data_IF_577807406006
#
_entry.id   IF_577807406006
#
_cell.length_a   1.000
_cell.length_b   1.000
_cell.length_c   1.000
_cell.angle_alpha   90.00
_cell.angle_beta   90.00
_cell.angle_gamma   90.00
#
_symmetry.space_group_name_H-M   'P 1'
#
loop_
_entity.id
_entity.type
_entity.pdbx_description
1 polymer ?
#
# COMPACT_ATOMS: atom_id res chain seq x y z
N UNK A 1 7.49 -13.34 -29.21
CA UNK A 1 7.22 -13.17 -28.36
C UNK A 1 7.41 -11.81 -27.91
N UNK A 2 7.53 -10.82 -27.56
CA UNK A 2 7.05 -9.54 -27.56
C UNK A 2 8.04 -8.54 -26.22
N UNK A 3 9.17 -8.47 -26.30
CA UNK A 3 9.99 -8.22 -25.20
C UNK A 3 10.10 -6.64 -25.32
N UNK A 4 9.58 -5.61 -23.84
CA UNK A 4 9.82 -4.42 -23.96
C UNK A 4 11.20 -3.78 -23.92
N UNK A 5 11.31 -3.10 -24.83
CA UNK A 5 12.51 -2.24 -25.02
C UNK A 5 13.36 -1.65 -24.05
N UNK A 6 14.31 -1.61 -23.66
CA UNK A 6 14.98 -0.82 -22.29
C UNK A 6 15.05 0.48 -22.83
N UNK A 7 14.76 1.45 -23.66
CA UNK A 7 13.88 3.07 -23.38
C UNK A 7 12.61 2.68 -22.34
N UNK A 8 11.98 1.91 -23.17
CA UNK A 8 10.28 1.88 -22.32
C UNK A 8 10.52 1.03 -20.77
N UNK A 9 11.06 0.34 -20.65
CA UNK A 9 11.68 0.09 -19.03
C UNK A 9 11.85 0.67 -18.40
N UNK A 10 13.09 1.77 -18.74
CA UNK A 10 13.21 3.37 -18.01
C UNK A 10 12.37 4.38 -17.88
N UNK A 11 11.11 4.40 -18.90
CA UNK A 11 10.13 5.35 -18.79
C UNK A 11 9.34 4.57 -17.77
N UNK A 12 9.04 3.59 -17.19
CA UNK A 12 8.45 2.83 -16.29
C UNK A 12 9.31 3.33 -15.39
N UNK A 13 9.94 3.26 -14.92
CA UNK A 13 11.17 3.49 -13.55
C UNK A 13 10.83 4.54 -13.39
N UNK A 14 11.01 5.41 -14.51
CA UNK A 14 10.61 6.92 -14.08
C UNK A 14 9.15 7.39 -13.83
N UNK A 15 8.21 6.36 -14.25
CA UNK A 15 6.81 6.61 -14.05
C UNK A 15 6.39 6.53 -12.13
N UNK A 16 7.37 5.30 -11.82
CA UNK A 16 6.82 5.19 -10.68
C UNK A 16 8.02 5.95 -9.54
N UNK A 17 8.84 6.45 -9.93
CA UNK A 17 9.90 7.45 -8.96
C UNK A 17 9.25 8.75 -9.40
N UNK A 18 8.43 9.18 -10.14
CA UNK A 18 7.11 10.82 -9.65
C UNK A 18 6.50 10.06 -9.30
N UNK A 19 6.03 8.94 -8.95
CA UNK A 19 4.89 8.87 -7.57
C UNK A 19 5.55 9.29 -6.28
N UNK A 20 4.46 8.90 -5.39
CA UNK A 20 4.65 9.26 -3.79
C UNK A 20 5.14 8.05 -2.99
N UNK A 21 5.65 7.09 -4.17
CA UNK A 21 6.72 6.12 -3.90
C UNK A 21 7.95 5.92 -4.26
N UNK A 22 8.72 5.17 -3.83
CA UNK A 22 10.36 4.84 -4.84
C UNK A 22 10.43 4.08 -5.04
N UNK A 23 10.85 3.38 -6.12
CA UNK A 23 11.94 2.29 -6.78
C UNK A 23 11.81 0.81 -5.56
N UNK A 24 12.14 1.33 -4.32
CA UNK A 24 12.58 0.20 -3.17
C UNK A 24 11.11 -0.77 -2.74
N UNK A 25 10.29 0.42 -2.77
CA UNK A 25 9.04 -0.15 -2.35
C UNK A 25 8.67 -1.09 -3.55
N UNK A 26 8.89 -1.11 -4.88
CA UNK A 26 8.29 -2.09 -5.76
C UNK A 26 9.04 -3.03 -6.05
N UNK A 27 9.17 -4.48 -6.61
CA UNK A 27 9.74 -5.81 -7.43
C UNK A 27 9.11 -5.66 -8.71
N UNK A 28 9.82 -5.66 -9.44
CA UNK A 28 9.92 -5.53 -10.95
C UNK A 28 10.24 -7.20 -11.36
N UNK A 29 9.49 -7.47 -12.65
CA UNK A 29 9.68 -8.59 -13.27
C UNK A 29 9.14 -8.50 -14.83
N UNK A 30 9.92 -8.29 -15.30
CA UNK A 30 10.12 -8.92 -17.16
C UNK A 30 10.29 -9.95 -17.59
N UNK A 31 9.06 -10.43 -17.83
CA UNK A 31 9.15 -11.98 -18.12
C UNK A 31 9.83 -12.33 -19.55
N UNK A 32 10.70 -13.23 -19.60
CA UNK A 32 11.75 -13.34 -21.13
C UNK A 32 10.56 -14.48 -21.37
N UNK A 33 9.53 -14.78 -21.34
CA UNK A 33 8.53 -15.61 -21.72
C UNK A 33 7.01 -15.96 -20.93
N UNK A 34 6.07 -16.64 -21.68
CA UNK A 34 4.68 -16.34 -20.95
C UNK A 34 4.07 -15.36 -21.69
N UNK A 35 3.12 -14.81 -21.21
CA UNK A 35 1.91 -13.78 -21.58
C UNK A 35 2.12 -12.80 -21.08
N UNK A 36 2.99 -12.43 -19.97
CA UNK A 36 3.11 -10.91 -18.86
C UNK A 36 4.36 -10.55 -19.80
N UNK A 37 4.33 -8.85 -19.93
CA UNK A 37 5.05 -8.45 -20.75
C UNK A 37 5.85 -7.33 -19.58
N UNK A 38 5.16 -7.23 -18.25
CA UNK A 38 5.37 -6.94 -17.01
C UNK A 38 4.76 -6.99 -16.07
N UNK A 39 5.55 -7.20 -14.99
CA UNK A 39 5.06 -7.32 -13.64
C UNK A 39 5.50 -6.53 -12.21
N UNK A 40 4.83 -5.57 -12.12
CA UNK A 40 5.23 -4.65 -11.03
C UNK A 40 4.03 -5.06 -8.91
N UNK A 41 4.81 -5.77 -8.32
CA UNK A 41 4.55 -5.54 -6.76
C UNK A 41 4.67 -5.24 -5.67
N UNK A 42 3.80 -4.57 -5.11
CA UNK A 42 4.32 -3.93 -3.95
C UNK A 42 4.45 -4.33 -2.90
N UNK A 43 6.12 -4.19 -2.47
CA UNK A 43 6.44 -5.52 -1.69
C UNK A 43 6.02 -5.26 -0.08
N UNK A 44 5.35 -4.55 0.23
CA UNK A 44 5.07 -4.32 1.78
C UNK A 44 3.60 -4.90 1.42
N UNK A 45 2.48 -5.02 0.61
CA UNK A 45 1.26 -5.86 0.14
C UNK A 45 1.34 -6.73 -1.35
N UNK A 46 2.00 -7.81 -1.18
CA UNK A 46 2.39 -8.28 -2.76
C UNK A 46 0.80 -8.44 -3.37
N UNK A 47 0.02 -8.63 -2.43
CA UNK A 47 -1.77 -8.37 -3.33
C UNK A 47 -1.84 -7.37 -4.31
N UNK A 48 -0.95 -6.83 -3.98
CA UNK A 48 -0.81 -5.12 -4.57
C UNK A 48 -0.12 -5.35 -6.03
N UNK A 49 -0.49 -5.09 -6.86
CA UNK A 49 -0.02 -5.45 -8.27
C UNK A 49 -0.51 -5.14 -9.38
N UNK A 50 0.32 -4.53 -10.77
CA UNK A 50 0.41 -4.28 -11.90
C UNK A 50 0.42 -5.24 -12.81
N UNK A 51 -0.01 -5.62 -13.59
CA UNK A 51 0.28 -6.96 -14.37
C UNK A 51 -0.07 -6.65 -15.92
N UNK A 52 0.52 -6.44 -16.66
CA UNK A 52 0.42 -6.41 -18.24
C UNK A 52 0.57 -7.85 -18.53
N UNK A 53 -0.57 -7.87 -19.58
CA UNK A 53 -0.53 -9.06 -20.53
C UNK A 53 -0.51 -9.16 -21.91
N UNK A 54 0.39 -9.52 -22.71
CA UNK A 54 0.03 -9.52 -24.08
C UNK A 54 -1.34 -10.09 -25.12
N UNK A 55 -2.24 -9.65 -25.85
CA UNK A 55 -3.64 -10.36 -25.93
C UNK A 55 -2.48 -11.51 -26.69
N UNK A 56 -3.64 -12.61 -26.76
CA UNK A 56 -3.32 -14.00 -27.20
C UNK A 56 -3.66 -13.88 -29.07
N UNK A 57 -3.10 -14.31 -29.98
CA UNK A 57 -3.52 -13.83 -30.86
C UNK A 57 -4.47 -15.25 -31.62
N UNK A 58 -5.28 -16.31 -30.48
CA UNK A 58 -5.77 -17.48 -30.97
C UNK A 58 -7.15 -16.50 -30.15
N UNK A 59 -7.54 -16.03 -29.33
CA UNK A 59 -8.73 -15.51 -29.15
C UNK A 59 -9.74 -15.09 -29.58
N UNK A 60 -9.97 -15.57 -30.79
CA UNK A 60 -11.00 -15.05 -31.60
C UNK A 60 -12.54 -14.75 -30.79
N UNK A 61 -13.12 -13.68 -31.25
CA UNK A 61 -14.20 -13.08 -30.72
C UNK A 61 -15.26 -14.48 -30.51
N UNK A 62 -14.90 -15.11 -29.98
CA UNK A 62 -16.60 -16.22 -29.87
C UNK A 62 -17.12 -16.40 -28.83
N UNK A 63 -16.64 -15.16 -27.52
CA UNK A 63 -17.75 -15.29 -26.52
C UNK A 63 -18.67 -13.90 -26.36
N UNK A 64 -19.30 -13.46 -27.14
CA UNK A 64 -20.30 -12.44 -27.53
C UNK A 64 -20.88 -12.26 -25.84
N UNK A 65 -20.45 -12.18 -24.92
CA UNK A 65 -21.17 -12.01 -23.50
C UNK A 65 -20.55 -11.30 -23.09
N UNK A 66 -19.27 -11.02 -23.28
CA UNK A 66 -19.00 -9.91 -22.16
C UNK A 66 -18.78 -8.57 -23.32
N UNK A 67 -19.83 -8.05 -22.77
CA UNK A 67 -19.91 -6.44 -22.69
C UNK A 67 -18.67 -5.42 -22.17
N UNK A 68 -17.30 -5.89 -22.77
CA UNK A 68 -16.03 -5.18 -22.17
C UNK A 68 -16.38 -3.92 -23.01
N UNK A 69 -17.09 -2.67 -22.09
CA UNK A 69 -16.82 -1.42 -23.10
C UNK A 69 -16.04 -0.99 -22.85
N UNK A 70 -15.52 -1.25 -24.50
CA UNK A 70 -13.96 -0.44 -24.77
C UNK A 70 -13.56 1.28 -24.32
N UNK A 71 -12.44 1.18 -23.33
CA UNK A 71 -11.93 2.65 -23.32
C UNK A 71 -12.42 3.63 -24.72
N UNK A 72 -12.72 4.90 -24.30
CA UNK A 72 -12.71 5.38 -25.33
C UNK A 72 -11.53 6.00 -26.13
N UNK A 73 -10.13 5.58 -25.55
CA UNK A 73 -9.10 5.58 -25.88
C UNK A 73 -8.89 4.46 -26.57
N UNK A 74 -9.37 3.33 -27.13
CA UNK A 74 -9.46 2.32 -27.44
C UNK A 74 -10.16 2.73 -29.12
N UNK A 75 -11.29 2.98 -28.80
CA UNK A 75 -12.43 3.44 -30.25
C UNK A 75 -11.52 4.51 -30.94
N UNK A 76 -10.39 5.64 -30.36
CA UNK A 76 -9.91 6.57 -31.42
C UNK A 76 -8.83 5.87 -31.80
N UNK A 77 -8.17 4.68 -31.77
CA UNK A 77 -7.25 3.88 -32.12
C UNK A 77 -7.44 2.62 -32.91
N UNK A 78 -8.94 2.76 -33.53
CA UNK A 78 -8.89 1.34 -34.28
C UNK A 78 -9.50 0.39 -33.69
N UNK A 79 -9.70 0.24 -32.38
CA UNK A 79 -10.64 -0.48 -31.63
C UNK A 79 -10.14 -2.34 -31.52
N UNK A 80 -8.25 -1.81 -31.00
CA UNK A 80 -7.85 -3.66 -31.14
C UNK A 80 -7.57 -3.01 -29.95
N UNK A 81 -7.39 -3.62 -28.83
CA UNK A 81 -6.47 -4.06 -27.62
C UNK A 81 -5.20 -4.80 -27.69
N UNK A 82 -4.34 -4.58 -27.52
CA UNK A 82 -2.91 -5.37 -27.59
C UNK A 82 -2.43 -5.41 -27.06
N UNK A 83 -2.69 -5.60 -25.73
CA UNK A 83 -2.39 -6.19 -24.42
C UNK A 83 -3.55 -5.86 -22.94
N UNK A 84 -4.16 -6.69 -21.96
CA UNK A 84 -4.64 -6.56 -21.05
C UNK A 84 -3.93 -6.13 -19.74
N UNK A 85 -4.25 -4.90 -18.69
CA UNK A 85 -3.53 -4.78 -17.61
C UNK A 85 -4.47 -5.20 -16.82
N UNK A 86 -4.01 -5.86 -15.35
CA UNK A 86 -4.43 -5.86 -14.10
C UNK A 86 -3.80 -5.20 -13.03
N UNK A 87 -5.27 -3.97 -12.63
CA UNK A 87 -4.44 -3.44 -11.39
C UNK A 87 -5.29 -3.92 -10.05
N UNK A 88 -4.32 -4.15 -9.18
CA UNK A 88 -4.25 -4.19 -7.58
C UNK A 88 -4.01 -3.62 -6.71
N UNK A 89 -4.64 -2.09 -5.97
CA UNK A 89 -6.01 -1.91 -5.69
C UNK A 89 -5.86 -1.27 -7.28
N UNK A 90 -7.24 -1.90 -7.82
CA UNK A 90 -8.34 -0.75 -8.69
C UNK A 90 -8.89 0.54 -8.59
N UNK A 91 -9.00 1.20 -9.14
CA UNK A 91 -9.53 2.65 -8.31
C UNK A 91 -10.99 2.33 -7.61
N UNK A 92 -11.87 1.51 -7.76
CA UNK A 92 -13.15 1.50 -7.32
C UNK A 92 -13.27 0.23 -6.59
N UNK A 93 -12.49 -0.88 -7.22
CA UNK A 93 -12.47 -2.45 -6.53
C UNK A 93 -11.59 -3.45 -6.17
N UNK A 94 -11.29 -3.96 -5.45
CA UNK A 94 -9.83 -4.29 -5.59
C UNK A 94 -8.98 -4.91 -5.86
N UNK A 95 -9.84 -5.18 -7.97
CA UNK A 95 -8.63 -5.01 -8.62
C UNK A 95 -9.71 -4.68 -9.78
N UNK A 96 -8.89 -4.01 -10.89
CA UNK A 96 -9.60 -3.87 -12.23
C UNK A 96 -8.80 -4.27 -13.17
N UNK A 97 -9.54 -4.54 -14.05
CA UNK A 97 -8.99 -5.56 -15.14
C UNK A 97 -9.13 -4.74 -16.87
N UNK A 98 -8.58 -4.04 -17.16
CA UNK A 98 -8.89 -3.31 -18.58
C UNK A 98 -7.97 -3.53 -20.04
N UNK A 99 -8.62 -3.25 -20.99
CA UNK A 99 -7.55 -3.46 -22.43
C UNK A 99 -6.72 -2.24 -22.61
N UNK A 100 -5.89 -2.35 -23.02
CA UNK A 100 -4.72 -1.57 -23.35
C UNK A 100 -4.56 -1.24 -24.78
N UNK A 101 -4.64 0.03 -25.44
CA UNK A 101 -4.32 0.11 -26.88
C UNK A 101 -3.26 0.85 -27.03
N UNK A 102 -2.32 1.38 -26.27
CA UNK A 102 -1.04 1.76 -26.75
C UNK A 102 -0.65 1.54 -25.20
N UNK A 103 1.03 0.92 -25.64
CA UNK A 103 1.46 1.11 -24.53
C UNK A 103 2.35 2.15 -23.77
N UNK A 104 2.07 2.97 -24.32
CA UNK A 104 1.97 4.44 -23.48
C UNK A 104 1.19 5.02 -22.36
N UNK A 105 -0.23 4.35 -23.07
CA UNK A 105 -1.08 4.41 -21.76
C UNK A 105 -0.59 3.57 -20.20
N UNK A 106 0.58 2.65 -20.18
CA UNK A 106 0.48 2.34 -19.39
C UNK A 106 1.38 3.14 -18.50
N UNK A 107 2.30 4.19 -18.92
CA UNK A 107 2.97 5.42 -18.17
C UNK A 107 2.39 6.27 -17.50
N UNK A 108 0.93 6.28 -17.76
CA UNK A 108 -0.27 7.48 -17.79
C UNK A 108 -0.78 6.56 -16.05
N UNK A 109 -1.12 5.60 -16.45
CA UNK A 109 -1.48 4.38 -15.56
C UNK A 109 -0.76 3.77 -13.86
N UNK A 110 0.60 3.76 -14.65
CA UNK A 110 1.38 3.60 -12.92
C UNK A 110 0.77 4.50 -12.11
N UNK A 111 1.40 5.73 -12.15
CA UNK A 111 1.26 6.81 -11.14
C UNK A 111 -0.45 6.64 -10.40
N UNK A 112 -0.99 6.44 -11.54
CA UNK A 112 -2.49 6.44 -10.65
C UNK A 112 -2.69 5.19 -9.91
N UNK A 113 -1.85 4.04 -10.13
CA UNK A 113 -2.10 2.92 -9.75
C UNK A 113 -1.28 3.15 -8.00
N UNK A 114 -0.34 3.75 -8.13
CA UNK A 114 0.53 4.37 -7.14
C UNK A 114 -0.41 5.51 -5.89
N UNK A 115 -1.68 5.92 -6.69
CA UNK A 115 -2.05 6.68 -6.04
C UNK A 115 -3.14 5.93 -5.43
N UNK A 116 -3.68 5.14 -6.23
CA UNK A 116 -4.71 3.85 -5.65
C UNK A 116 -3.89 3.56 -3.99
N UNK A 117 -2.66 2.57 -4.72
CA UNK A 117 -1.90 2.04 -3.20
C UNK A 117 -2.50 2.99 -2.07
N UNK A 118 -1.50 4.36 -2.56
CA UNK A 118 -1.32 5.23 -1.15
C UNK A 118 -3.18 5.30 -0.79
N UNK A 119 -4.10 5.71 -1.42
CA UNK A 119 -5.55 5.70 -0.91
C UNK A 119 -5.52 4.58 0.20
N UNK A 120 -5.05 3.16 -0.26
CA UNK A 120 -5.83 2.07 -0.01
C UNK A 120 -5.04 1.99 1.55
N UNK A 121 -4.01 2.37 1.39
CA UNK A 121 -3.10 2.59 2.62
C UNK A 121 -3.45 3.27 3.87
N UNK A 122 -4.06 4.87 3.18
CA UNK A 122 -4.56 5.54 4.11
C UNK A 122 -6.13 5.82 4.47
N UNK A 123 -6.75 4.88 3.90
CA UNK A 123 -8.28 5.09 3.77
C UNK A 123 -8.08 4.06 5.11
N UNK A 124 -9.26 3.78 5.82
CA UNK A 124 -9.56 3.27 6.69
C UNK A 124 -11.16 2.81 6.33
N UNK A 125 -11.48 1.47 6.37
CA UNK A 125 -12.61 0.89 6.28
C UNK A 125 -13.39 1.05 7.54
N UNK A 126 -14.00 2.09 7.33
CA UNK A 126 -15.05 3.07 8.52
C UNK A 126 -15.84 2.22 8.98
N UNK A 127 -15.40 1.13 9.98
CA UNK A 127 -16.35 0.95 11.04
C UNK A 127 -16.37 2.21 11.58
N UNK A 128 -18.02 2.44 11.79
CA UNK A 128 -18.15 3.39 12.84
C UNK A 128 -17.72 2.67 14.41
N UNK A 129 -16.43 3.47 14.44
CA UNK A 129 -16.34 2.98 15.95
C UNK A 129 -15.67 4.49 16.58
N UNK A 130 -15.61 4.59 18.22
CA UNK A 130 -15.65 5.10 19.16
C UNK A 130 -14.04 5.92 19.12
N UNK A 131 -13.16 5.51 17.68
CA UNK A 131 -12.19 6.55 17.85
C UNK A 131 -12.19 7.50 16.70
N UNK A 132 -12.55 7.99 16.41
CA UNK A 132 -12.61 9.26 15.04
C UNK A 132 -11.64 10.50 15.88
N UNK A 133 -12.47 10.70 17.08
CA UNK A 133 -11.45 11.95 17.96
C UNK A 133 -10.06 11.58 17.84
N UNK A 134 -9.76 10.50 18.52
CA UNK A 134 -8.72 9.80 18.89
C UNK A 134 -7.52 9.97 17.29
N UNK A 135 -8.23 9.67 16.45
CA UNK A 135 -7.96 9.70 15.05
C UNK A 135 -7.62 11.24 14.60
N UNK A 136 -8.72 12.18 14.83
CA UNK A 136 -8.59 13.59 14.79
C UNK A 136 -6.95 13.99 15.40
N UNK A 137 -7.24 13.68 16.59
CA UNK A 137 -5.85 14.02 17.02
C UNK A 137 -4.50 13.55 17.02
N UNK A 138 -4.44 12.21 16.60
CA UNK A 138 -3.69 11.48 15.40
C UNK A 138 -2.72 12.62 14.24
N UNK A 139 -3.87 13.32 13.56
CA UNK A 139 -3.42 13.90 12.82
C UNK A 139 -2.81 15.27 12.67
N UNK A 140 -3.38 15.74 13.87
CA UNK A 140 -3.30 16.98 14.59
C UNK A 140 -1.63 16.82 15.14
N UNK A 141 -1.21 16.25 15.96
CA UNK A 141 -0.04 15.89 15.93
C UNK A 141 0.82 15.30 14.70
N UNK A 142 0.61 14.56 13.92
CA UNK A 142 1.64 14.58 12.51
C UNK A 142 1.92 15.78 12.11
N UNK A 143 0.85 16.93 12.05
CA UNK A 143 0.64 18.00 10.95
C UNK A 143 1.50 18.74 11.92
N UNK A 144 1.94 18.56 13.81
CA UNK A 144 2.66 19.94 13.94
C UNK A 144 3.95 19.35 14.36
N UNK A 145 4.39 18.10 14.44
CA UNK A 145 5.79 17.49 14.67
C UNK A 145 6.40 16.76 13.49
N UNK A 146 5.40 16.83 11.94
CA UNK A 146 6.21 15.92 10.78
C UNK A 146 6.05 17.24 10.04
N UNK A 147 7.29 18.25 9.97
CA UNK A 147 7.84 19.20 8.90
C UNK A 147 7.55 19.04 7.94
N UNK A 148 8.36 17.82 7.43
CA UNK A 148 8.46 17.79 6.02
C UNK A 148 8.02 16.28 6.09
N UNK A 149 6.88 16.04 5.57
CA UNK A 149 5.96 15.17 5.10
C UNK A 149 6.47 14.21 3.75
N UNK A 150 7.24 14.79 3.01
CA UNK A 150 7.40 14.10 1.92
C UNK A 150 9.03 13.16 2.08
N UNK A 151 9.57 13.80 3.23
CA UNK A 151 10.95 13.27 3.61
C UNK A 151 11.14 11.57 4.33
N UNK A 152 11.98 11.40 3.97
CA UNK A 152 12.54 9.84 4.78
C UNK A 152 12.92 10.25 6.30
N UNK A 153 12.73 8.95 6.83
CA UNK A 153 13.44 9.23 8.27
C UNK A 153 14.95 9.00 7.77
N UNK A 154 15.90 9.52 8.16
CA UNK A 154 17.50 9.36 8.39
C UNK A 154 17.79 7.98 9.33
N UNK A 155 18.57 7.57 9.61
CA UNK A 155 19.22 6.28 10.42
C UNK A 155 18.84 6.24 11.70
N UNK A 156 19.28 7.54 12.17
CA UNK A 156 18.85 8.11 13.43
C UNK A 156 17.23 8.17 13.75
N UNK A 157 16.83 8.87 13.41
CA UNK A 157 15.23 8.75 13.45
C UNK A 157 14.20 7.39 13.57
N UNK A 158 14.99 6.71 12.70
CA UNK A 158 14.61 5.28 12.77
C UNK A 158 15.07 4.52 13.81
N UNK A 159 16.28 4.94 14.61
CA UNK A 159 16.49 4.11 15.66
C UNK A 159 15.61 4.89 17.08
N UNK A 160 15.39 5.92 17.16
CA UNK A 160 14.12 6.54 17.85
C UNK A 160 13.54 6.27 17.63
N UNK A 161 12.65 5.61 16.70
CA UNK A 161 10.91 4.96 15.72
C UNK A 161 11.34 3.60 16.87
N UNK A 162 12.05 2.78 16.62
CA UNK A 162 12.94 1.93 17.10
C UNK A 162 12.37 1.41 18.52
N UNK A 163 12.88 2.22 19.22
CA UNK A 163 12.84 2.81 20.54
C UNK A 163 11.70 2.60 21.28
N UNK A 164 10.74 4.26 20.41
CA UNK A 164 9.32 4.11 20.63
C UNK A 164 8.48 2.79 20.02
N UNK A 165 8.82 2.23 19.31
CA UNK A 165 7.91 0.96 19.02
C UNK A 165 8.34 -0.06 20.13
N UNK A 166 9.38 -0.43 20.09
CA UNK A 166 9.70 -1.34 21.55
C UNK A 166 8.99 -1.09 22.63
N UNK A 167 9.37 0.40 23.24
CA UNK A 167 8.15 0.88 24.63
C UNK A 167 7.00 0.38 24.63
N UNK A 168 6.49 0.61 23.21
CA UNK A 168 5.21 0.21 22.99
C UNK A 168 4.79 -1.32 23.17
N UNK A 169 5.48 -2.02 22.62
CA UNK A 169 5.26 -3.22 22.52
C UNK A 169 5.68 -3.63 24.00
N UNK A 170 6.37 -3.23 24.66
CA UNK A 170 6.41 -2.90 26.80
C UNK A 170 5.22 -3.38 26.91
N UNK A 171 4.10 -2.59 26.64
CA UNK A 171 2.59 -2.53 26.94
C UNK A 171 1.81 -3.89 27.00
N UNK A 172 1.90 -4.42 25.84
CA UNK A 172 1.19 -5.42 25.09
C UNK A 172 1.80 -6.52 26.07
N UNK A 173 3.11 -6.60 26.52
CA UNK A 173 3.85 -7.73 27.77
C UNK A 173 3.21 -7.64 28.63
N UNK A 174 3.15 -5.96 29.11
CA UNK A 174 2.36 -6.38 30.36
C UNK A 174 0.92 -6.75 30.33
N UNK A 175 0.13 -6.01 29.43
CA UNK A 175 -1.37 -6.98 29.64
C UNK A 175 -1.69 -8.18 29.36
N UNK A 176 -0.13 -8.96 28.95
CA UNK A 176 0.25 -10.07 28.61
C UNK A 176 0.13 -10.79 30.07
N UNK A 177 1.21 -10.35 30.90
CA UNK A 177 1.81 -11.09 32.41
C UNK A 177 0.22 -10.65 33.07
N UNK A 178 -0.33 -9.71 33.04
CA UNK A 178 -1.86 -9.52 33.73
C UNK A 178 -3.09 -10.64 33.59
N UNK A 179 -2.28 -11.37 32.11
CA UNK A 179 -3.30 -12.46 31.47
C UNK A 179 -4.66 -11.56 30.85
N UNK A 180 -4.36 -10.77 30.40
CA UNK A 180 -5.65 -9.52 29.81
C UNK A 180 -5.54 -9.55 28.49
N UNK A 181 -4.24 -10.47 27.54
CA UNK A 181 -3.50 -10.73 26.35
C UNK A 181 -3.24 -12.84 26.64
N UNK A 182 -3.82 -13.31 25.22
CA UNK A 182 -2.86 -14.70 24.78
C UNK A 182 -2.00 -14.72 24.65
N UNK A 183 -0.94 -15.30 24.91
CA UNK A 183 0.08 -15.43 23.73
C UNK A 183 0.35 -15.57 22.26
N UNK A 184 -0.86 -16.08 21.99
CA UNK A 184 -1.02 -15.49 20.52
C UNK A 184 -1.58 -14.24 20.28
N UNK A 185 -2.48 -13.77 20.45
CA UNK A 185 -2.29 -12.51 20.41
C UNK A 185 -1.31 -11.19 20.51
N UNK A 186 -0.54 -11.52 21.71
CA UNK A 186 0.65 -11.11 21.67
C UNK A 186 1.63 -11.04 20.41
N UNK A 187 1.65 -12.35 20.29
CA UNK A 187 2.55 -12.81 18.76
C UNK A 187 2.48 -12.02 17.42
N UNK A 188 1.29 -11.94 17.51
CA UNK A 188 0.19 -11.11 16.22
C UNK A 188 0.76 -9.72 16.38
N UNK A 189 0.84 -9.46 17.60
CA UNK A 189 1.01 -7.45 17.84
C UNK A 189 2.83 -7.58 17.72
N UNK A 190 2.99 -8.30 18.09
CA UNK A 190 4.92 -8.54 17.64
C UNK A 190 4.88 -8.21 15.65
N UNK A 191 4.64 -9.14 15.20
CA UNK A 191 4.27 -9.09 14.08
C UNK A 191 4.13 -8.10 13.17
N UNK A 192 2.99 -7.48 13.62
CA UNK A 192 2.12 -6.44 13.27
C UNK A 192 3.38 -4.73 13.83
N UNK A 193 3.90 -4.64 14.81
CA UNK A 193 5.29 -3.73 15.25
C UNK A 193 5.98 -4.10 14.30
N UNK A 194 6.35 -5.32 14.07
CA UNK A 194 8.03 -5.50 13.22
C UNK A 194 7.74 -4.82 11.89
N UNK A 195 6.54 -5.12 11.40
CA UNK A 195 6.07 -5.00 10.22
C UNK A 195 6.16 -3.18 9.90
N UNK A 196 5.33 -1.97 11.02
CA UNK A 196 5.53 -0.67 11.18
C UNK A 196 7.36 -0.81 10.86
N UNK A 197 7.67 -1.10 11.73
CA UNK A 197 9.59 -0.68 11.28
C UNK A 197 9.88 -1.02 9.98
N UNK A 198 9.64 -2.46 9.73
CA UNK A 198 10.24 -2.20 8.11
C UNK A 198 9.77 -1.19 7.40
N UNK A 199 8.16 -1.25 7.10
CA UNK A 199 7.75 -0.03 7.00
C UNK A 199 8.61 1.47 6.55
N UNK A 200 9.36 1.87 7.93
CA UNK A 200 9.35 3.05 7.84
C UNK A 200 10.81 2.89 7.39
N UNK A 201 11.76 2.23 6.72
CA UNK A 201 12.71 2.67 5.91
C UNK A 201 12.15 2.81 4.54
N UNK A 202 10.53 2.66 4.10
CA UNK A 202 10.32 2.93 2.81
C UNK A 202 9.51 3.97 2.22
N UNK A 203 8.92 4.28 3.08
CA UNK A 203 7.90 5.50 3.30
C UNK A 203 8.66 6.54 3.80
N UNK A 204 7.99 7.85 3.37
CA UNK A 204 7.89 9.22 4.16
C UNK A 204 7.25 9.03 5.32
N UNK A 205 7.75 10.21 5.86
CA UNK A 205 7.40 10.46 7.27
C UNK A 205 6.24 10.84 7.53
N UNK A 206 5.53 11.24 6.28
CA UNK A 206 4.34 11.45 6.72
C UNK A 206 3.05 10.24 6.29
N UNK A 207 3.74 9.67 5.17
CA UNK A 207 3.21 8.70 4.74
C UNK A 207 2.97 7.13 6.09
N UNK A 208 4.57 7.28 6.48
CA UNK A 208 4.33 6.32 7.47
C UNK A 208 3.30 6.63 8.80
N UNK A 209 3.39 7.63 9.19
CA UNK A 209 2.89 8.12 10.23
C UNK A 209 1.32 7.75 10.11
N UNK A 210 0.33 8.17 9.25
CA UNK A 210 -1.19 8.09 8.30
C UNK A 210 -0.79 6.50 8.76
N UNK A 211 0.28 5.31 7.61
CA UNK A 211 -0.32 3.77 8.48
C UNK A 211 0.20 3.14 9.14
N UNK A 212 1.22 3.93 10.10
CA UNK A 212 0.92 3.34 11.58
C UNK A 212 -0.17 3.87 12.36
N UNK A 213 -1.04 5.04 12.45
CA UNK A 213 -1.54 5.27 13.12
C UNK A 213 -2.93 4.26 12.98
N UNK A 214 -3.20 4.05 11.43
CA UNK A 214 -4.47 3.38 11.04
C UNK A 214 -3.74 1.75 11.95
N UNK A 215 -2.91 1.68 11.72
CA UNK A 215 -2.75 -0.10 12.26
C UNK A 215 -2.54 0.06 13.11
N UNK A 216 -1.86 0.91 14.14
CA UNK A 216 -1.81 0.72 15.78
C UNK A 216 -3.21 0.77 16.83
N UNK A 217 -3.75 1.79 15.84
CA UNK A 217 -5.60 1.83 16.19
C UNK A 217 -6.05 0.60 16.18
N UNK A 218 -6.09 0.06 15.01
CA UNK A 218 -6.44 -1.77 14.82
C UNK A 218 -5.86 -2.84 16.02
N UNK A 219 -4.32 -2.56 16.06
CA UNK A 219 -3.72 -3.31 17.18
C UNK A 219 -4.58 -2.77 18.48
N UNK A 220 -4.79 -1.56 18.73
CA UNK A 220 -5.08 -1.05 20.23
C UNK A 220 -7.11 -1.67 19.85
N UNK A 221 -7.61 -1.91 19.11
CA UNK A 221 -9.08 -1.93 18.94
C UNK A 221 -9.03 -3.85 19.12
N UNK A 222 -8.13 -4.47 18.20
CA UNK A 222 -8.42 -5.79 18.35
C UNK A 222 -7.97 -6.55 19.72
N UNK A 223 -7.23 -6.12 20.61
CA UNK A 223 -6.47 -6.57 21.67
C UNK A 223 -7.07 -6.19 22.94
N UNK A 224 -7.46 -5.11 23.08
CA UNK A 224 -7.58 -4.09 24.46
C UNK A 224 -9.09 -3.85 24.67
N UNK A 225 -9.89 -4.70 25.51
CA UNK A 225 -10.80 -5.50 26.09
C UNK A 225 -11.88 -4.36 26.70
N UNK A 226 -10.86 -3.39 27.83
CA UNK A 226 -11.70 -2.16 28.41
C UNK A 226 -10.82 -0.94 27.93
N UNK A 227 -11.74 0.32 28.51
CA UNK A 227 -11.78 1.49 28.31
C UNK A 227 -9.80 1.58 28.63
N UNK A 228 -9.84 1.61 30.06
CA UNK A 228 -8.47 1.45 30.74
C UNK A 228 -7.44 1.27 29.81
N UNK A 229 -7.58 -0.18 29.26
CA UNK A 229 -6.62 -0.65 28.36
C UNK A 229 -6.13 0.34 27.27
N UNK A 230 -7.49 0.49 26.75
CA UNK A 230 -7.43 1.37 25.24
C UNK A 230 -6.91 2.89 25.63
N UNK A 231 -6.99 3.60 26.72
CA UNK A 231 -6.29 4.80 27.51
C UNK A 231 -5.25 4.36 27.40
N UNK A 232 -4.42 3.46 28.14
CA UNK A 232 -2.84 3.37 28.11
C UNK A 232 -2.44 2.79 26.81
N UNK A 233 -3.15 2.50 25.91
CA UNK A 233 -2.45 2.01 24.71
C UNK A 233 -2.67 3.69 24.15
N UNK A 234 -3.40 4.35 23.95
CA UNK A 234 -4.07 5.20 23.09
C UNK A 234 -3.04 6.48 23.51
N UNK A 235 -2.49 6.73 24.94
CA UNK A 235 -1.57 7.77 25.44
C UNK A 235 0.11 7.09 24.79
N UNK A 236 0.25 6.06 24.67
CA UNK A 236 1.64 5.24 24.04
C UNK A 236 1.78 5.86 22.84
N UNK A 237 0.90 5.76 21.52
CA UNK A 237 0.67 6.26 20.46
C UNK A 237 1.10 7.62 20.15
N UNK A 238 0.18 8.48 20.93
CA UNK A 238 1.05 9.73 21.21
C UNK A 238 2.32 9.59 21.72
N UNK A 239 2.39 9.38 22.05
CA UNK A 239 4.19 9.99 22.54
C UNK A 239 4.93 9.61 21.29
N UNK A 240 4.34 8.05 20.31
CA UNK A 240 5.19 8.11 19.35
C UNK A 240 5.45 9.47 18.60
N UNK A 241 4.74 9.80 18.79
CA UNK A 241 4.56 11.63 17.27
C UNK A 241 5.32 12.36 18.10
N UNK A 242 5.36 12.60 19.82
CA UNK A 242 6.24 13.45 19.99
C UNK A 242 7.74 13.24 20.18
#
# INVERSE_FOLDING_TARGET
>A
MSQLNKSFIKDIYDAVAGSCFTMADFQFEFPDSGPSLLKIFFRYKPSYRFILNEKKENETDNNHERHTVLPATCEEKNGQAIAYLLEAPGEYKAADEQPICSLEDILKKIPQWCSNIHKELTTEIDTQDDFDEFREELEELIRKHIAEESVRFTPDEVARLSNKLDNLYKIFEELQEQNKLTGAELKDVKERINALMSSSKAYSKGLWARVANNRLIKIMTDVAKTEEEREVIAESIKKMHK
#
